data_IF_144170957400
#
_entry.id   IF_144170957400
#
_cell.length_a   1.000
_cell.length_b   1.000
_cell.length_c   1.000
_cell.angle_alpha   90.00
_cell.angle_beta   90.00
_cell.angle_gamma   90.00
#
_symmetry.space_group_name_H-M   'P 1'
#
loop_
_entity.id
_entity.type
_entity.pdbx_description
1 polymer ?
#
# COMPACT_ATOMS: atom_id res chain seq x y z
N UNK A 1 7.52 9.73 14.55
CA UNK A 1 8.71 9.81 13.62
C UNK A 1 8.31 8.58 12.44
N UNK A 2 8.04 9.43 11.16
CA UNK A 2 7.32 9.09 9.82
C UNK A 2 8.08 8.25 9.68
N UNK A 3 7.35 6.90 9.70
CA UNK A 3 8.25 5.62 8.57
C UNK A 3 8.21 5.26 7.65
N UNK A 4 9.16 5.30 6.40
CA UNK A 4 8.60 5.47 5.05
C UNK A 4 7.71 3.59 5.25
N UNK A 5 6.92 3.06 4.94
CA UNK A 5 6.38 2.27 4.52
C UNK A 5 7.01 0.90 3.84
N UNK A 6 7.55 1.61 2.44
CA UNK A 6 8.12 0.39 2.08
C UNK A 6 9.24 0.25 2.11
N UNK A 7 10.38 1.16 2.92
CA UNK A 7 11.18 0.57 3.77
C UNK A 7 11.06 -0.20 5.06
N UNK A 8 9.81 -0.05 5.93
CA UNK A 8 9.31 -0.54 6.66
C UNK A 8 9.09 -2.36 6.93
N UNK A 9 8.63 -2.18 5.20
CA UNK A 9 8.11 -3.48 4.78
C UNK A 9 9.67 -4.28 4.26
N UNK A 10 10.46 -3.10 4.20
CA UNK A 10 11.78 -4.17 3.18
C UNK A 10 11.92 -4.82 4.58
N UNK A 11 12.54 -4.26 5.68
CA UNK A 11 12.36 -4.30 7.46
C UNK A 11 12.23 -5.76 7.63
N UNK A 12 10.99 -5.39 7.69
CA UNK A 12 9.73 -6.87 7.68
C UNK A 12 10.14 -8.21 6.87
N UNK A 13 10.56 -7.88 5.46
CA UNK A 13 10.97 -9.10 4.62
C UNK A 13 12.41 -9.27 5.16
N UNK A 14 13.36 -9.10 5.96
CA UNK A 14 14.96 -9.18 6.14
C UNK A 14 15.66 -8.75 4.70
N UNK A 15 15.01 -7.96 3.71
CA UNK A 15 15.44 -7.63 2.34
C UNK A 15 16.41 -6.16 2.54
N UNK A 16 17.68 -6.25 2.12
CA UNK A 16 18.26 -5.39 1.63
C UNK A 16 17.45 -4.16 0.89
N UNK A 17 17.92 -2.38 1.06
CA UNK A 17 17.60 -1.92 0.41
C UNK A 17 18.16 -1.31 -0.99
N UNK A 18 17.99 -2.17 -1.82
CA UNK A 18 18.60 -1.64 -3.37
C UNK A 18 17.43 -1.18 -4.00
N UNK A 19 17.29 -0.79 -4.84
CA UNK A 19 17.07 0.05 -6.16
C UNK A 19 15.62 -1.30 -6.33
N UNK A 20 16.33 -2.42 -6.64
CA UNK A 20 15.13 -3.57 -7.02
C UNK A 20 14.02 -3.97 -5.89
N UNK A 21 14.91 -3.85 -4.83
CA UNK A 21 13.98 -4.65 -3.73
C UNK A 21 12.83 -2.96 -3.37
N UNK A 22 13.57 -2.24 -3.25
CA UNK A 22 12.32 -0.70 -3.40
C UNK A 22 11.39 -1.06 -3.96
N UNK A 23 11.39 -0.72 -5.56
CA UNK A 23 10.95 -0.91 -6.87
C UNK A 23 9.52 -1.95 -6.29
N UNK A 24 10.23 -3.28 -5.76
CA UNK A 24 9.29 -4.58 -5.32
C UNK A 24 8.25 -3.95 -4.36
N UNK A 25 9.19 -4.00 -3.42
CA UNK A 25 8.62 -3.38 -1.84
C UNK A 25 6.97 -2.20 -2.38
N UNK A 26 7.38 -1.13 -3.43
CA UNK A 26 6.72 -0.44 -3.60
C UNK A 26 5.48 -0.80 -4.19
N UNK A 27 5.53 -1.67 -5.24
CA UNK A 27 4.76 -2.02 -6.47
C UNK A 27 3.72 -3.31 -5.47
N UNK A 28 4.45 -4.34 -4.21
CA UNK A 28 3.66 -4.94 -3.78
C UNK A 28 2.68 -4.72 -2.15
N UNK A 29 3.41 -3.40 -1.89
CA UNK A 29 2.56 -2.58 -0.91
C UNK A 29 1.54 -2.03 -2.04
N UNK A 30 1.76 -1.01 -2.85
CA UNK A 30 0.69 -0.36 -3.87
C UNK A 30 -0.37 -1.49 -4.15
N UNK A 31 -0.10 -2.89 -4.34
CA UNK A 31 -1.14 -3.60 -4.58
C UNK A 31 -1.80 -4.18 -3.45
N UNK A 32 -1.24 -4.09 -2.36
CA UNK A 32 -2.13 -4.38 -1.14
C UNK A 32 -2.84 -3.59 -0.50
N UNK A 33 -2.30 -2.26 -0.70
CA UNK A 33 -2.72 -1.06 -0.19
C UNK A 33 -4.17 -0.83 -0.74
N UNK A 34 -4.48 -1.12 -2.33
CA UNK A 34 -5.47 -0.82 -3.36
C UNK A 34 -6.51 -2.45 -2.57
N UNK A 35 -6.16 -3.28 -2.51
CA UNK A 35 -7.13 -4.30 -2.09
C UNK A 35 -7.76 -4.26 -0.63
N UNK A 36 -7.16 -3.31 0.76
CA UNK A 36 -7.97 -3.62 1.59
C UNK A 36 -8.22 -2.51 1.90
N UNK A 37 -7.43 -1.45 0.94
CA UNK A 37 -8.73 0.09 0.96
C UNK A 37 -9.77 -0.05 -0.11
N UNK A 38 -9.65 -0.76 -0.98
CA UNK A 38 -11.00 -1.41 -1.60
C UNK A 38 -12.34 -2.02 -0.26
N UNK A 39 -11.69 -2.99 0.46
CA UNK A 39 -12.26 -3.73 1.60
C UNK A 39 -12.97 -3.15 2.31
N UNK A 40 -12.14 -1.66 2.49
CA UNK A 40 -12.24 -1.02 4.12
C UNK A 40 -13.30 0.23 3.18
N UNK A 41 -13.34 0.33 2.27
CA UNK A 41 -14.02 1.48 1.67
C UNK A 41 -15.67 1.06 1.47
N UNK A 42 -15.55 -0.10 0.71
CA UNK A 42 -16.83 -0.84 0.45
C UNK A 42 -17.75 -1.48 1.87
N UNK A 43 -16.86 -1.19 2.93
CA UNK A 43 -17.50 -1.35 4.47
C UNK A 43 -18.68 -0.07 4.93
N UNK A 44 -17.61 0.75 4.72
CA UNK A 44 -17.48 2.41 5.89
C UNK A 44 -17.90 3.43 4.85
N UNK A 45 -18.10 3.31 3.31
CA UNK A 45 -18.11 4.84 2.33
C UNK A 45 -19.77 3.94 1.82
N UNK A 46 -20.02 4.78 0.52
CA UNK A 46 -20.83 4.48 -0.37
C UNK A 46 -20.43 4.05 -1.81
N UNK A 47 -21.13 3.57 -2.41
CA UNK A 47 -20.26 2.97 -3.81
C UNK A 47 -19.42 3.76 -4.56
N UNK A 48 -19.76 5.36 -4.82
CA UNK A 48 -19.53 6.53 -5.25
C UNK A 48 -18.45 6.54 -5.21
N UNK A 49 -18.21 6.60 -3.60
CA UNK A 49 -16.61 7.32 -2.81
C UNK A 49 -15.67 5.70 -2.91
N UNK A 50 -15.88 5.00 -3.40
CA UNK A 50 -15.48 3.30 -3.78
C UNK A 50 -14.76 3.95 -5.25
N UNK A 51 -15.79 3.92 -6.23
CA UNK A 51 -15.18 4.08 -7.48
C UNK A 51 -14.18 5.43 -7.86
N UNK A 52 -14.70 6.48 -7.09
CA UNK A 52 -13.87 7.87 -7.58
C UNK A 52 -12.14 7.47 -6.75
N UNK A 53 -12.02 6.43 -5.79
CA UNK A 53 -11.09 6.32 -5.36
C UNK A 53 -10.07 5.54 -6.14
N UNK A 54 -10.71 4.56 -6.44
CA UNK A 54 -10.55 3.27 -7.30
C UNK A 54 -9.94 3.96 -8.56
N UNK A 55 -10.73 4.85 -9.57
CA UNK A 55 -10.28 5.68 -10.61
C UNK A 55 -8.80 6.05 -10.78
N UNK A 56 -8.93 6.81 -9.34
CA UNK A 56 -6.98 7.52 -9.27
C UNK A 56 -6.02 6.36 -9.45
N UNK A 57 -6.14 5.66 -8.11
CA UNK A 57 -4.92 4.64 -7.84
C UNK A 57 -5.23 3.13 -8.28
N UNK A 58 -6.21 2.74 -9.19
CA UNK A 58 -5.93 1.31 -9.52
C UNK A 58 -4.64 0.75 -10.62
N UNK A 59 -4.18 2.26 -11.07
CA UNK A 59 -2.75 1.91 -12.02
C UNK A 59 -1.67 2.14 -11.18
N UNK A 60 -0.59 1.45 -11.19
CA UNK A 60 0.62 1.55 -11.01
C UNK A 60 1.19 3.11 -11.74
N UNK A 61 1.89 3.70 -11.05
CA UNK A 61 2.72 4.93 -11.63
C UNK A 61 3.88 4.34 -12.47
N UNK A 62 4.72 4.91 -12.96
CA UNK A 62 5.53 4.30 -14.61
C UNK A 62 6.95 4.61 -13.67
N UNK A 63 7.14 5.65 -12.46
CA UNK A 63 8.42 5.72 -12.37
C UNK A 63 8.04 5.35 -10.51
N UNK A 64 7.56 4.46 -9.77
CA UNK A 64 7.14 3.95 -8.33
C UNK A 64 6.33 4.92 -7.95
N UNK A 65 6.32 4.61 -6.33
CA UNK A 65 6.30 5.89 -5.47
C UNK A 65 4.53 5.65 -5.75
N UNK A 66 3.98 4.27 -5.83
CA UNK A 66 2.48 3.69 -6.03
C UNK A 66 2.01 3.53 -4.41
N UNK A 67 2.86 3.35 -3.55
CA UNK A 67 2.15 2.96 -2.24
C UNK A 67 2.35 4.35 -1.41
N UNK A 68 3.24 5.34 -1.45
CA UNK A 68 2.72 6.32 -0.83
C UNK A 68 1.81 7.07 -1.85
N UNK A 69 1.35 7.53 -3.13
CA UNK A 69 0.88 7.84 -3.71
C UNK A 69 -0.85 7.48 -2.71
N UNK A 70 -1.05 6.39 -3.24
CA UNK A 70 -2.29 5.55 -1.76
C UNK A 70 -2.38 6.05 -0.64
N UNK A 71 -1.63 5.87 -0.17
CA UNK A 71 -1.18 6.67 1.53
C UNK A 71 -1.65 7.99 1.72
N UNK A 72 -0.97 8.72 0.77
CA UNK A 72 -1.13 10.46 0.55
C UNK A 72 -2.47 10.69 0.30
N UNK A 73 -3.53 9.73 -0.59
CA UNK A 73 -4.75 9.74 -0.53
C UNK A 73 -5.57 9.55 0.31
N UNK A 74 -5.29 8.32 1.15
CA UNK A 74 -5.91 7.94 2.07
C UNK A 74 -5.68 9.50 3.72
N UNK A 75 -4.33 10.03 3.08
CA UNK A 75 -4.71 11.13 4.50
C UNK A 75 -5.44 12.54 4.78
N UNK A 76 -5.91 12.23 3.15
CA UNK A 76 -6.54 13.64 2.15
C UNK A 76 -8.16 13.20 3.17
N UNK A 77 -8.31 11.61 3.52
CA UNK A 77 -9.81 11.53 3.87
C UNK A 77 -10.00 12.12 4.83
N UNK A 78 -10.70 13.10 5.29
CA UNK A 78 -11.00 13.48 6.71
C UNK A 78 -11.93 12.68 7.05
N UNK A 79 -12.75 11.58 6.77
CA UNK A 79 -13.89 10.81 7.00
C UNK A 79 -13.34 9.88 7.29
N UNK A 80 -12.20 9.42 7.44
CA UNK A 80 -11.30 7.96 7.69
C UNK A 80 -10.58 8.51 9.04
N UNK A 81 -10.42 7.72 9.66
CA UNK A 81 -9.89 7.80 11.05
C UNK A 81 -8.62 7.98 10.94
N UNK A 82 -7.53 8.12 12.10
CA UNK A 82 -6.65 8.17 11.41
C UNK A 82 -5.85 6.68 12.09
N UNK A 83 -6.93 6.22 13.33
CA UNK A 83 -6.47 4.03 13.36
C UNK A 83 -6.99 3.57 11.96
N UNK A 84 -8.15 3.96 11.61
CA UNK A 84 -8.19 3.01 10.56
C UNK A 84 -7.33 3.08 9.39
N UNK A 85 -6.68 4.13 9.09
CA UNK A 85 -5.65 4.81 8.34
C UNK A 85 -4.20 3.53 8.41
N UNK A 86 -4.06 3.53 9.78
CA UNK A 86 -3.35 2.94 10.76
C UNK A 86 -3.61 1.29 10.32
N UNK A 87 -4.44 0.85 10.70
CA UNK A 87 -5.09 -0.24 10.30
C UNK A 87 -4.79 -0.86 8.88
N UNK A 88 -5.49 0.15 8.00
CA UNK A 88 -5.22 -0.08 6.48
C UNK A 88 -3.89 -0.60 6.13
N UNK A 89 -2.64 0.64 6.65
CA UNK A 89 -1.33 0.72 5.92
C UNK A 89 -0.52 -1.13 6.73
N UNK A 90 -1.26 -1.04 7.68
CA UNK A 90 -0.83 -2.48 8.33
C UNK A 90 -1.13 -3.76 7.63
N UNK A 91 -2.25 -3.89 7.19
CA UNK A 91 -3.31 -4.92 7.02
C UNK A 91 -2.68 -4.80 5.58
N UNK A 92 -2.43 -3.69 4.55
CA UNK A 92 -1.36 -3.64 3.07
C UNK A 92 -0.22 -4.35 3.61
N UNK A 93 0.44 -3.99 4.26
CA UNK A 93 1.85 -4.65 4.51
C UNK A 93 1.70 -6.63 5.57
N UNK A 94 1.23 -6.56 5.87
CA UNK A 94 0.47 -8.08 6.34
C UNK A 94 0.64 -8.80 4.96
N UNK A 95 0.00 -8.46 3.94
CA UNK A 95 -0.72 -8.79 2.83
C UNK A 95 0.49 -9.07 1.54
N UNK A 96 1.36 -7.78 1.80
CA UNK A 96 2.36 -7.45 0.86
C UNK A 96 3.54 -8.19 1.35
N UNK A 97 3.85 -8.66 2.55
CA UNK A 97 5.49 -9.42 2.91
C UNK A 97 5.39 -11.25 2.39
N UNK A 98 4.42 -11.93 2.56
CA UNK A 98 4.85 -13.02 1.88
C UNK A 98 5.13 -13.04 0.03
N UNK A 99 4.44 -11.77 -0.36
CA UNK A 99 4.63 -12.16 -1.50
C UNK A 99 5.73 -11.64 -2.26
N UNK A 100 5.86 -10.46 -1.18
CA UNK A 100 7.92 -10.07 -1.50
C UNK A 100 8.98 -10.24 -1.31
N UNK A 101 8.39 -11.76 0.00
CA UNK A 101 9.72 -12.97 -0.66
C UNK A 101 9.64 -13.66 -1.16
N UNK A 102 8.48 -14.41 -1.86
CA UNK A 102 8.34 -15.17 -2.59
C UNK A 102 8.84 -14.80 -3.96
N UNK A 103 8.88 -13.50 -4.50
CA UNK A 103 9.21 -12.71 -5.42
C UNK A 103 11.07 -12.27 -5.32
N UNK A 104 11.60 -12.50 -4.04
CA UNK A 104 12.40 -12.25 -4.15
C UNK A 104 13.65 -13.85 -4.19
N UNK A 105 13.04 -14.82 -3.93
CA UNK A 105 13.43 -16.67 -4.15
C UNK A 105 13.44 -17.01 -5.58
N UNK A 106 13.13 -16.25 -6.36
CA UNK A 106 12.81 -16.40 -8.62
C UNK A 106 13.93 -15.61 -8.65
N UNK A 107 15.26 -16.50 -9.36
CA UNK A 107 16.19 -15.70 -10.08
C UNK A 107 16.29 -15.49 -11.04
#
# INVERSE_FOLDING_TARGET
MNVDPVQSLLTLAELPATDAHLAAADRELGRALLWVGQDYLARVSDEWDVELFFEVYNKPPSTGGWAQAIITGLEKRPDISADDRSEIVQSAQNRALPRLKDGADTP
#
